data_IF_726940538282
#
_entry.id   IF_726940538282
#
_cell.length_a   1.000
_cell.length_b   1.000
_cell.length_c   1.000
_cell.angle_alpha   90.00
_cell.angle_beta   90.00
_cell.angle_gamma   90.00
#
_symmetry.space_group_name_H-M   'P 1'
#
loop_
_entity.id
_entity.type
_entity.pdbx_description
1 polymer ?
#
# COMPACT_ATOMS: atom_id res chain seq x y z
N UNK A 1 23.16 1.12 17.18
CA UNK A 1 23.55 2.25 16.11
C UNK A 1 23.31 1.24 14.99
N UNK A 2 23.98 -0.01 14.35
CA UNK A 2 23.38 -0.69 13.47
C UNK A 2 22.30 -0.71 13.30
N UNK A 3 21.05 -1.16 14.24
CA UNK A 3 20.08 -1.58 14.63
C UNK A 3 18.98 -0.27 13.88
N UNK A 4 19.16 0.75 14.55
CA UNK A 4 18.73 2.01 13.81
C UNK A 4 19.01 2.28 12.18
N UNK A 5 20.37 2.09 11.85
CA UNK A 5 20.61 1.92 9.94
C UNK A 5 19.71 1.01 9.57
N UNK A 6 19.78 -0.04 9.58
CA UNK A 6 18.96 -1.19 9.34
C UNK A 6 17.06 -1.25 9.28
N UNK A 7 17.14 -0.20 10.11
CA UNK A 7 15.51 0.01 10.51
C UNK A 7 15.45 1.33 9.01
N UNK A 8 16.09 1.92 9.09
CA UNK A 8 15.70 2.99 8.43
C UNK A 8 15.99 2.71 7.05
N UNK A 9 16.79 1.97 6.92
CA UNK A 9 16.32 1.00 5.56
C UNK A 9 15.98 0.36 4.48
N UNK A 10 15.19 -0.49 6.14
CA UNK A 10 13.52 -1.36 5.96
C UNK A 10 12.60 -0.47 5.52
N UNK A 11 12.46 0.73 6.30
CA UNK A 11 11.37 1.82 5.79
C UNK A 11 11.83 2.30 4.52
N UNK A 12 12.63 2.83 4.10
CA UNK A 12 12.43 3.18 2.62
C UNK A 12 12.04 2.18 1.93
N UNK A 13 12.76 0.63 1.79
CA UNK A 13 12.46 -0.36 1.15
C UNK A 13 10.45 -0.65 0.88
N UNK A 14 10.05 -0.36 1.89
CA UNK A 14 8.48 -0.80 1.72
C UNK A 14 7.74 0.37 1.18
N UNK A 15 7.89 1.39 0.75
CA UNK A 15 7.62 2.64 -0.13
C UNK A 15 7.10 1.68 -1.37
N UNK A 16 6.20 2.61 -1.75
CA UNK A 16 5.98 2.06 -3.36
C UNK A 16 7.04 2.42 -4.35
N UNK A 17 7.71 1.30 -4.97
CA UNK A 17 8.94 1.31 -6.21
C UNK A 17 8.62 1.53 -7.34
N UNK A 18 8.83 2.40 -8.42
CA UNK A 18 8.30 2.79 -9.37
C UNK A 18 8.38 1.88 -10.27
N UNK A 19 7.29 2.37 -11.06
CA UNK A 19 6.31 1.01 -12.29
C UNK A 19 5.93 -0.44 -11.08
N UNK A 20 5.81 0.03 -9.91
CA UNK A 20 5.30 -1.07 -8.80
C UNK A 20 3.46 -0.61 -8.86
N UNK A 21 3.01 -2.20 -8.88
CA UNK A 21 1.21 -2.00 -8.26
C UNK A 21 1.26 -1.60 -7.55
N UNK A 22 -0.24 -0.93 -6.35
CA UNK A 22 -1.03 -0.75 -5.88
C UNK A 22 -0.72 -2.04 -4.71
N UNK A 23 -1.00 -2.72 -5.26
CA UNK A 23 -1.47 -4.19 -4.71
C UNK A 23 -0.23 -4.42 -4.27
N UNK A 24 1.19 -4.85 -5.02
CA UNK A 24 2.07 -5.09 -4.25
C UNK A 24 3.04 -4.52 -3.45
N UNK A 25 2.87 -3.15 -3.42
CA UNK A 25 3.11 -2.25 -2.24
C UNK A 25 2.58 -1.66 -1.19
N UNK A 26 1.37 -2.24 -1.19
CA UNK A 26 0.27 -2.11 -0.31
C UNK A 26 0.82 -3.59 0.75
N UNK A 27 1.26 -4.29 -0.08
CA UNK A 27 1.23 -5.95 0.37
C UNK A 27 2.37 -5.83 1.39
N UNK A 28 3.27 -5.26 0.19
CA UNK A 28 4.56 -5.27 1.37
C UNK A 28 4.77 -4.38 2.68
N UNK A 29 3.76 -3.16 2.84
CA UNK A 29 4.07 -2.49 3.80
C UNK A 29 3.12 -3.59 4.88
N UNK A 30 2.23 -4.24 5.09
CA UNK A 30 1.75 -5.17 5.48
C UNK A 30 2.25 -5.84 6.25
N UNK A 31 2.80 -6.33 5.48
CA UNK A 31 3.77 -7.85 5.70
C UNK A 31 5.17 -6.98 6.79
N UNK A 32 5.42 -5.80 6.31
CA UNK A 32 6.61 -5.27 7.17
C UNK A 32 6.03 -4.83 8.87
N UNK A 33 4.52 -4.27 9.04
CA UNK A 33 3.90 -3.87 10.13
C UNK A 33 3.49 -5.15 10.69
N UNK A 34 3.51 -6.26 10.28
CA UNK A 34 3.04 -7.44 10.97
C UNK A 34 4.44 -8.31 11.44
N UNK A 35 5.22 -7.96 10.78
CA UNK A 35 7.00 -8.41 11.39
C UNK A 35 7.54 -7.32 11.61
N UNK A 36 6.95 -6.45 12.23
CA UNK A 36 7.82 -5.06 13.01
C UNK A 36 6.67 -4.52 13.76
N UNK A 37 6.60 -5.65 14.93
CA UNK A 37 5.14 -4.65 15.50
C UNK A 37 5.67 -3.47 16.13
N UNK A 38 6.48 -3.52 17.02
CA UNK A 38 7.23 -2.34 17.08
C UNK A 38 7.51 -1.09 17.15
N UNK A 39 7.30 -1.06 15.29
CA UNK A 39 6.92 0.29 14.57
C UNK A 39 5.95 0.68 15.07
N UNK A 40 5.98 2.20 15.47
CA UNK A 40 5.03 2.69 16.11
C UNK A 40 4.87 3.83 14.74
N UNK A 41 4.21 3.63 13.68
CA UNK A 41 3.60 4.42 12.69
C UNK A 41 2.13 4.59 12.51
N UNK A 42 1.42 6.04 12.75
CA UNK A 42 -0.04 5.69 12.77
C UNK A 42 -0.71 5.56 11.66
N UNK A 43 -1.64 4.72 11.20
CA UNK A 43 -2.12 4.29 9.62
C UNK A 43 -2.57 5.81 8.90
N UNK A 44 -2.07 6.85 9.62
CA UNK A 44 -2.36 8.01 9.08
C UNK A 44 -1.27 8.48 8.44
N UNK A 45 0.09 8.37 9.03
CA UNK A 45 0.91 8.72 8.57
C UNK A 45 1.42 7.90 7.26
N UNK A 46 1.29 6.20 7.44
CA UNK A 46 1.46 5.31 6.61
C UNK A 46 0.54 5.54 5.27
N UNK A 47 -0.84 5.86 5.28
CA UNK A 47 -0.97 6.28 4.16
C UNK A 47 -0.91 7.43 3.47
N UNK A 48 -0.71 8.73 3.90
CA UNK A 48 -0.24 9.49 3.48
C UNK A 48 1.10 9.42 2.82
N UNK A 49 2.09 9.27 3.44
CA UNK A 49 3.60 8.43 2.69
C UNK A 49 3.32 7.45 1.48
N UNK A 50 2.22 6.54 1.96
CA UNK A 50 2.06 5.41 0.45
C UNK A 50 1.38 6.34 -0.92
N UNK A 51 0.40 7.15 -0.34
CA UNK A 51 -0.56 7.70 -1.53
C UNK A 51 0.69 8.92 -1.88
N UNK A 52 1.58 9.41 -1.57
CA UNK A 52 2.58 10.60 -2.36
C UNK A 52 3.38 9.68 -2.61
N UNK A 53 3.76 8.37 -2.87
CA UNK A 53 4.87 7.92 -3.52
C UNK A 53 4.50 7.25 -4.17
N UNK A 54 2.96 7.18 -4.85
CA UNK A 54 2.41 6.47 -5.76
C UNK A 54 2.80 7.56 -7.19
N UNK A 55 2.65 6.62 -8.08
CA UNK A 55 2.19 7.23 -9.71
C UNK A 55 1.22 7.91 -9.41
N UNK A 56 0.98 9.14 -10.26
CA UNK A 56 -0.12 9.76 -10.97
C UNK A 56 -1.00 8.87 -11.32
N UNK A 57 -0.60 8.07 -12.19
CA UNK A 57 -1.87 6.99 -12.53
C UNK A 57 -2.60 6.11 -11.54
N UNK A 58 -1.71 5.57 -10.74
CA UNK A 58 -2.36 4.95 -8.81
C UNK A 58 -2.89 6.03 -8.20
N UNK A 59 -2.16 6.97 -8.11
CA UNK A 59 -3.25 8.24 -7.61
C UNK A 59 -4.61 8.30 -8.06
N UNK A 60 -4.45 8.83 -9.54
CA UNK A 60 -5.67 8.60 -9.66
C UNK A 60 -6.83 7.59 -10.10
N UNK A 61 -6.40 6.27 -10.20
CA UNK A 61 -7.03 5.03 -9.69
C UNK A 61 -7.37 5.41 -8.42
N UNK A 62 -7.19 5.37 -7.17
CA UNK A 62 -7.18 5.67 -6.14
C UNK A 62 -8.46 6.76 -6.29
N UNK A 63 -8.31 8.31 -6.45
CA UNK A 63 -9.61 9.06 -6.12
C UNK A 63 -10.83 8.52 -7.35
N UNK A 64 -10.68 7.75 -8.51
CA UNK A 64 -11.54 7.99 -9.07
C UNK A 64 -12.27 6.14 -8.53
N UNK A 65 -11.50 5.56 -7.50
CA UNK A 65 -12.24 4.74 -6.85
C UNK A 65 -13.60 4.91 -5.75
N UNK A 66 -12.70 6.03 -5.54
CA UNK A 66 -13.74 6.91 -4.37
C UNK A 66 -14.15 7.60 -4.26
N UNK A 67 -14.54 8.08 -5.64
CA UNK A 67 -15.62 9.03 -5.99
C UNK A 67 -15.13 10.43 -5.77
N UNK A 68 -14.21 10.93 -6.19
CA UNK A 68 -13.17 12.10 -5.21
C UNK A 68 -12.15 12.12 -5.03
N UNK A 69 -11.38 12.54 -3.82
CA UNK A 69 -10.38 12.54 -3.68
C UNK A 69 -9.94 11.86 -2.51
N UNK A 70 -8.78 10.96 -2.53
CA UNK A 70 -8.93 10.14 -1.80
C UNK A 70 -7.74 10.45 -0.10
N UNK A 71 -7.46 11.34 -0.74
CA UNK A 71 -6.62 11.78 0.48
C UNK A 71 -7.51 12.88 1.76
N UNK A 72 -8.59 13.19 0.67
CA UNK A 72 -10.10 13.70 1.95
C UNK A 72 -10.55 12.75 2.46
N UNK A 73 -10.67 11.29 2.57
CA UNK A 73 -11.19 10.87 2.92
C UNK A 73 -10.65 10.09 4.38
N UNK A 74 -11.46 9.88 5.43
CA UNK A 74 -10.70 9.39 6.37
C UNK A 74 -10.19 8.13 6.53
N UNK A 75 -9.13 8.17 7.61
CA UNK A 75 -8.26 6.99 7.36
C UNK A 75 -8.48 6.15 7.35
N UNK A 76 -9.78 5.52 8.52
CA UNK A 76 -10.51 4.32 8.16
C UNK A 76 -11.00 4.29 6.82
N UNK A 77 -11.56 4.70 6.18
CA UNK A 77 -11.68 4.84 4.57
C UNK A 77 -10.82 4.35 3.89
N UNK A 78 -9.87 4.99 4.16
CA UNK A 78 -8.85 4.61 2.81
C UNK A 78 -8.19 3.50 3.08
N UNK A 79 -8.08 2.96 4.60
CA UNK A 79 -7.47 1.96 4.95
C UNK A 79 -8.42 0.57 4.09
N UNK A 80 -9.57 0.89 4.53
CA UNK A 80 -10.44 -0.23 3.88
C UNK A 80 -10.51 -0.27 2.45
N UNK A 81 -10.28 0.70 1.57
CA UNK A 81 -10.68 0.99 0.13
C UNK A 81 -9.09 0.02 -0.37
N UNK A 82 -7.74 0.42 0.58
CA UNK A 82 -6.68 -0.36 0.25
C UNK A 82 -6.81 -1.82 0.45
N UNK A 83 -7.23 -2.19 1.17
CA UNK A 83 -7.11 -3.54 1.58
C UNK A 83 -8.15 -4.30 0.86
N UNK A 84 -9.21 -3.27 0.21
CA UNK A 84 -10.21 -3.93 -0.40
C UNK A 84 -9.44 -4.25 -1.99
N UNK A 85 -8.94 -3.31 -2.33
CA UNK A 85 -8.39 -3.07 -3.63
C UNK A 85 -6.64 -4.68 -3.71
N UNK A 86 -6.65 -4.28 -2.40
CA UNK A 86 -5.37 -5.97 -2.40
C UNK A 86 -6.09 -7.37 -2.62
N UNK A 87 -7.26 -6.93 -2.01
CA UNK A 87 -8.38 -8.38 -1.93
C UNK A 87 -8.51 -9.12 -3.16
N UNK A 88 -9.28 -8.21 -4.08
CA UNK A 88 -9.72 -8.09 -5.36
C UNK A 88 -8.80 -8.10 -6.51
N UNK A 89 -7.82 -8.18 -6.05
CA UNK A 89 -6.64 -7.80 -7.51
C UNK A 89 -6.03 -9.67 -7.30
N UNK A 90 -6.52 -10.08 -5.87
CA UNK A 90 -5.93 -11.30 -5.43
C UNK A 90 -6.15 -12.39 -5.99
N UNK A 91 -7.59 -12.02 -6.12
CA UNK A 91 -8.77 -12.56 -6.64
C UNK A 91 -8.73 -12.68 -7.77
N UNK A 92 -8.58 -11.79 -8.30
CA UNK A 92 -8.25 -11.68 -9.97
C UNK A 92 -7.10 -12.16 -10.70
N UNK A 93 -6.08 -12.51 -9.60
CA UNK A 93 -4.54 -12.98 -10.74
C UNK A 93 -5.30 -14.56 -10.26
N UNK A 94 -5.82 -15.18 -9.31
CA UNK A 94 -6.31 -16.70 -9.11
C UNK A 94 -7.00 -16.86 -10.45
N UNK A 95 -8.06 -16.19 -10.55
CA UNK A 95 -8.86 -16.46 -11.93
C UNK A 95 -7.81 -16.28 -13.05
N UNK A 96 -7.12 -15.21 -13.24
CA UNK A 96 -6.57 -15.52 -14.96
C UNK A 96 -5.34 -16.27 -15.15
N UNK A 97 -5.00 -16.95 -13.63
CA UNK A 97 -4.08 -17.89 -13.47
C UNK A 97 -4.51 -19.25 -14.11
N UNK A 98 -6.08 -19.04 -13.55
CA UNK A 98 -6.92 -20.64 -13.85
C UNK A 98 -7.46 -20.21 -15.49
N UNK A 99 -7.75 -19.27 -15.73
CA UNK A 99 -7.66 -19.14 -16.99
C UNK A 99 -6.63 -19.16 -18.32
N UNK A 100 -5.42 -19.03 -18.15
CA UNK A 100 -4.36 -19.20 -18.65
C UNK A 100 -3.91 -20.70 -18.81
N UNK A 101 -4.03 -21.77 -17.85
CA UNK A 101 -4.18 -22.96 -17.95
C UNK A 101 -4.69 -23.93 -18.84
#
# INVERSE_FOLDING_TARGET
MHLVHHDQNYIYNIWPHEGESITLSWGRIKSMLYSCPNYELSREIIIQNFYARLSRNDQSMLDTSCNGSFMKKTTEFQWDLLERIKRNSKDWELDEGRSQV
#
